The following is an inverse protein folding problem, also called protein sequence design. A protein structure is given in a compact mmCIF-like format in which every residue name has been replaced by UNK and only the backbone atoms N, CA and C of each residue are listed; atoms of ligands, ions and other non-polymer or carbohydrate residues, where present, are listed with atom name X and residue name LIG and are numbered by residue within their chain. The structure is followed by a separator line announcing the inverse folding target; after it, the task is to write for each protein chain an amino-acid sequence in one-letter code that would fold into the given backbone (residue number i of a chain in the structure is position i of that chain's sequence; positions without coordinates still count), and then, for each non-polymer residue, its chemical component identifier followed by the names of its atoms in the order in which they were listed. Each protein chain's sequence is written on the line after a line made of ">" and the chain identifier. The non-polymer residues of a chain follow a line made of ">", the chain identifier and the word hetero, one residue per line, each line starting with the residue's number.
data_IF_912638008632
#
_entry.id   IF_912638008632
#
_cell.length_a   1.000
_cell.length_b   1.000
_cell.length_c   1.000
_cell.angle_alpha   90.00
_cell.angle_beta   90.00
_cell.angle_gamma   90.00
#
_symmetry.space_group_name_H-M   'P 1'
#
loop_
_entity.id
_entity.type
_entity.pdbx_description
1 polymer ?
#
# COMPACT_ATOMS: atom_id res chain seq x y z
N UNK A 1 4.20 43.43 21.55
CA UNK A 1 3.45 42.35 23.15
C UNK A 1 2.73 41.50 22.56
N UNK A 2 3.31 40.02 22.65
CA UNK A 2 2.29 38.89 23.13
C UNK A 2 1.77 39.29 23.46
N UNK A 3 0.06 38.95 23.56
CA UNK A 3 -0.94 39.01 25.16
C UNK A 3 -0.72 37.81 25.72
N UNK A 4 -0.14 36.41 25.10
CA UNK A 4 -0.20 34.75 26.03
C UNK A 4 1.34 34.83 25.82
N UNK A 5 2.28 33.80 26.98
CA UNK A 5 3.22 33.26 26.91
C UNK A 5 3.18 32.28 25.76
N UNK A 6 3.89 32.50 24.91
CA UNK A 6 3.91 31.10 23.76
C UNK A 6 5.02 29.79 23.95
N UNK A 7 3.90 29.13 23.96
CA UNK A 7 5.26 27.86 24.44
C UNK A 7 5.52 27.61 23.37
N UNK A 8 6.88 26.75 22.57
CA UNK A 8 7.38 26.25 21.89
C UNK A 8 7.20 24.51 21.97
N UNK A 9 6.40 24.32 21.41
CA UNK A 9 5.70 22.51 21.53
C UNK A 9 6.39 21.72 20.61
N UNK A 10 7.32 22.22 19.66
CA UNK A 10 8.48 21.71 19.05
C UNK A 10 9.47 22.62 17.89
N UNK A 11 10.62 22.17 18.27
CA UNK A 11 11.49 22.97 17.76
C UNK A 11 12.28 21.84 16.69
N UNK A 12 12.40 21.74 15.53
CA UNK A 12 13.29 20.96 14.85
C UNK A 12 14.10 21.50 14.04
N UNK A 13 15.57 21.92 14.43
CA UNK A 13 16.27 22.47 13.58
C UNK A 13 17.58 21.45 12.88
N UNK A 14 17.07 21.29 11.46
CA UNK A 14 17.55 20.36 10.68
C UNK A 14 19.03 21.75 9.91
N UNK A 15 19.96 21.58 9.74
CA UNK A 15 20.93 22.38 8.87
C UNK A 15 20.50 22.23 7.36
N UNK A 16 20.81 23.10 6.83
CA UNK A 16 19.93 23.23 4.78
C UNK A 16 20.55 21.98 4.57
N UNK A 17 21.82 21.76 4.85
CA UNK A 17 22.47 20.64 3.71
C UNK A 17 22.00 19.28 4.38
N UNK A 18 21.90 19.13 5.61
CA UNK A 18 20.88 17.66 6.04
C UNK A 18 19.90 17.34 5.42
N UNK A 19 18.96 18.75 5.85
CA UNK A 19 17.40 18.30 5.05
C UNK A 19 17.85 18.62 3.47
N UNK A 20 18.53 19.15 2.83
CA UNK A 20 18.59 18.37 1.31
C UNK A 20 18.97 16.92 1.28
N UNK A 21 20.16 16.56 1.93
CA UNK A 21 20.42 15.17 1.36
C UNK A 21 19.18 14.08 2.06
N UNK A 22 18.84 14.84 3.01
CA UNK A 22 17.20 13.98 3.53
C UNK A 22 16.64 13.53 2.30
N UNK A 23 15.89 14.90 1.81
CA UNK A 23 14.75 14.39 0.99
C UNK A 23 15.40 14.38 -0.25
N UNK A 24 16.51 14.30 -0.98
CA UNK A 24 17.54 13.65 -1.78
C UNK A 24 17.01 11.90 -1.65
N UNK A 25 17.70 11.79 -0.88
CA UNK A 25 17.19 9.97 -0.21
C UNK A 25 16.22 9.53 -0.56
N UNK A 26 14.75 10.47 0.40
CA UNK A 26 13.69 9.97 0.67
C UNK A 26 12.74 9.87 -1.27
N UNK A 27 13.06 10.86 -1.83
CA UNK A 27 12.76 10.93 -3.56
C UNK A 27 13.70 9.86 -4.04
N UNK A 28 14.78 9.36 -3.96
CA UNK A 28 15.60 8.15 -4.63
C UNK A 28 14.59 6.87 -4.06
N UNK A 29 14.19 6.77 -2.79
CA UNK A 29 14.14 5.55 -2.14
C UNK A 29 12.19 5.42 -2.60
N UNK A 30 11.58 6.24 -2.80
CA UNK A 30 10.49 6.35 -3.80
C UNK A 30 10.74 5.95 -5.16
N UNK A 31 11.54 6.25 -5.73
CA UNK A 31 11.93 5.67 -7.02
C UNK A 31 12.05 4.80 -7.44
N UNK A 32 12.61 4.14 -6.60
CA UNK A 32 13.44 2.81 -5.90
C UNK A 32 12.18 1.90 -5.82
N UNK A 33 11.58 1.94 -4.83
CA UNK A 33 10.20 1.45 -4.39
C UNK A 33 9.19 1.04 -5.40
N UNK A 34 8.95 2.21 -6.45
CA UNK A 34 7.48 2.60 -7.23
C UNK A 34 8.18 1.63 -8.81
N UNK A 35 9.58 1.78 -9.08
CA UNK A 35 10.30 0.78 -10.32
C UNK A 35 9.77 -0.64 -9.83
N UNK A 36 10.57 -1.16 -8.40
CA UNK A 36 10.36 -2.38 -8.24
C UNK A 36 8.74 -2.79 -8.16
N UNK A 37 7.59 -2.42 -7.89
CA UNK A 37 6.55 -2.30 -7.81
C UNK A 37 5.97 -2.11 -9.01
N UNK A 38 6.15 -1.36 -9.88
CA UNK A 38 5.85 -1.78 -10.80
C UNK A 38 6.48 -2.80 -12.03
N UNK A 39 7.63 -3.67 -11.60
CA UNK A 39 7.96 -4.21 -12.74
C UNK A 39 7.53 -6.15 -11.78
N UNK A 40 7.22 -6.14 -10.27
CA UNK A 40 6.27 -7.06 -9.40
C UNK A 40 5.28 -7.39 -10.51
N UNK A 41 4.36 -6.12 -10.30
CA UNK A 41 2.97 -6.28 -10.45
C UNK A 41 3.27 -6.92 -12.70
N UNK A 42 4.03 -6.08 -13.53
CA UNK A 42 4.10 -7.03 -14.51
C UNK A 42 4.77 -8.74 -14.44
N UNK A 43 5.43 -8.87 -13.38
CA UNK A 43 6.24 -10.67 -13.59
C UNK A 43 5.08 -10.89 -13.03
N UNK A 44 3.99 -10.22 -11.90
CA UNK A 44 3.70 -11.51 -11.50
C UNK A 44 1.89 -11.66 -11.95
N UNK A 45 1.32 -10.78 -12.73
CA UNK A 45 0.17 -10.91 -13.37
C UNK A 45 -0.01 -10.69 -15.34
N UNK A 46 1.10 -10.75 -15.38
CA UNK A 46 1.25 -10.84 -17.15
C UNK A 46 1.34 -9.20 -17.67
N UNK A 47 1.39 -9.18 -18.74
CA UNK A 47 2.28 -7.82 -19.59
C UNK A 47 0.38 -7.16 -19.17
N UNK A 48 -0.51 -7.44 -19.92
CA UNK A 48 -1.73 -6.51 -20.00
C UNK A 48 -2.43 -6.05 -18.49
N UNK A 49 -2.81 -7.52 -17.55
CA UNK A 49 -2.47 -6.97 -16.17
C UNK A 49 -1.92 -5.86 -15.26
N UNK A 50 -0.63 -6.35 -15.90
CA UNK A 50 0.27 -5.83 -15.05
C UNK A 50 0.89 -4.26 -15.73
N UNK A 51 0.78 -4.02 -16.50
CA UNK A 51 0.87 -2.67 -17.45
C UNK A 51 -0.89 -1.82 -17.05
N UNK A 52 -1.84 -2.42 -16.70
CA UNK A 52 -2.94 -1.74 -16.45
C UNK A 52 -2.86 -1.90 -14.68
N UNK A 53 -2.34 -2.13 -13.89
CA UNK A 53 -1.70 -1.88 -12.51
C UNK A 53 -1.18 -0.59 -12.46
N UNK A 54 0.32 -0.72 -13.49
CA UNK A 54 1.33 0.37 -13.74
C UNK A 54 0.60 1.39 -13.94
N UNK A 55 -0.42 1.73 -15.09
CA UNK A 55 -0.67 3.03 -14.96
C UNK A 55 -1.81 3.10 -14.26
N UNK A 56 -2.80 2.55 -13.24
CA UNK A 56 -3.38 3.00 -12.51
C UNK A 56 -2.52 3.62 -11.35
N UNK A 57 -1.55 2.55 -10.87
CA UNK A 57 -0.44 3.63 -10.03
C UNK A 57 0.29 4.77 -10.24
N UNK A 58 0.41 4.91 -11.77
CA UNK A 58 1.08 6.05 -12.07
C UNK A 58 -0.38 7.37 -12.02
N UNK A 59 -1.64 7.29 -12.26
CA UNK A 59 -2.01 8.15 -12.07
C UNK A 59 -2.30 8.05 -10.62
N UNK A 60 -2.35 7.49 -9.59
CA UNK A 60 -2.57 7.77 -8.33
C UNK A 60 -1.34 8.43 -7.69
N UNK A 61 0.01 8.59 -8.41
CA UNK A 61 0.63 9.44 -8.23
C UNK A 61 0.73 10.94 -8.49
N UNK A 62 0.10 10.98 -9.79
CA UNK A 62 -0.13 12.06 -9.95
C UNK A 62 -1.58 12.47 -9.65
N UNK A 63 -1.94 12.17 -9.34
CA UNK A 63 -3.59 12.27 -8.47
C UNK A 63 -2.85 12.84 -7.16
N UNK A 64 -2.32 12.12 -6.49
CA UNK A 64 -1.83 12.63 -4.97
C UNK A 64 -0.84 13.50 -4.99
N UNK A 65 0.34 13.65 -5.82
CA UNK A 65 0.98 15.29 -6.18
C UNK A 65 0.18 16.52 -6.59
N UNK A 66 -1.00 16.34 -7.35
CA UNK A 66 -1.60 17.22 -7.71
C UNK A 66 -2.30 18.03 -6.91
N UNK A 67 -3.17 16.65 -5.80
CA UNK A 67 -3.94 17.28 -4.15
C UNK A 67 -2.98 18.17 -3.34
N UNK A 68 -2.04 17.47 -3.12
CA UNK A 68 -0.85 18.19 -2.40
C UNK A 68 -0.71 19.47 -2.57
N UNK A 69 -0.13 19.44 -3.89
CA UNK A 69 -0.09 21.19 -4.52
C UNK A 69 -1.15 22.16 -4.28
N UNK A 70 -2.58 21.32 -4.76
CA UNK A 70 -3.78 22.47 -4.99
C UNK A 70 -4.06 22.87 -3.39
N UNK A 71 -3.30 21.99 -2.11
CA UNK A 71 -3.75 22.67 -0.99
C UNK A 71 -2.28 23.26 -0.23
N UNK A 72 -1.24 23.18 -1.08
CA UNK A 72 0.21 23.95 -1.25
C UNK A 72 0.71 23.75 0.14
N UNK A 73 0.36 21.86 0.13
CA UNK A 73 0.91 21.01 1.58
C UNK A 73 2.20 20.75 1.18
N UNK A 74 3.19 21.23 2.05
CA UNK A 74 4.47 21.43 1.84
C UNK A 74 5.07 19.56 1.75
N UNK A 75 6.01 18.93 1.02
CA UNK A 75 5.97 17.39 0.77
C UNK A 75 7.17 17.67 1.86
N UNK A 76 7.06 17.41 3.24
CA UNK A 76 7.90 16.90 4.07
C UNK A 76 8.79 15.28 4.17
N UNK A 77 9.93 15.08 4.73
CA UNK A 77 9.97 13.47 4.42
C UNK A 77 9.66 12.38 4.93
N UNK A 78 8.67 13.03 6.00
CA UNK A 78 7.62 12.39 6.43
C UNK A 78 6.38 12.03 5.80
N UNK A 79 5.73 12.63 4.94
CA UNK A 79 4.42 12.78 3.73
C UNK A 79 5.33 12.20 2.58
N UNK A 80 6.63 12.10 2.33
CA UNK A 80 7.10 11.22 1.02
C UNK A 80 7.10 9.51 1.90
N UNK A 81 7.59 9.05 3.03
CA UNK A 81 7.03 8.08 3.43
C UNK A 81 5.76 7.57 3.63
N UNK A 82 4.71 8.43 3.82
CA UNK A 82 3.03 8.08 3.51
C UNK A 82 2.55 8.17 2.49
N UNK A 83 3.41 8.54 1.31
CA UNK A 83 3.52 8.44 0.00
C UNK A 83 3.65 6.87 -0.49
N UNK A 84 4.90 6.85 -0.06
CA UNK A 84 5.40 5.49 -0.20
C UNK A 84 4.51 4.52 0.36
N UNK A 85 3.91 4.56 1.51
CA UNK A 85 3.05 3.44 2.01
C UNK A 85 2.03 2.93 1.25
N UNK A 86 1.71 4.42 0.56
CA UNK A 86 -0.12 4.39 0.23
C UNK A 86 0.30 3.70 -1.60
N UNK A 87 1.30 3.61 -2.21
CA UNK A 87 2.06 3.51 -3.47
C UNK A 87 1.61 1.54 -2.75
N UNK A 88 1.91 1.26 -1.58
CA UNK A 88 2.03 0.07 -1.55
C UNK A 88 0.05 -0.57 -1.51
N UNK A 89 -0.62 -0.09 -0.91
CA UNK A 89 -2.01 -0.27 -0.10
C UNK A 89 -2.53 -0.04 -1.63
N UNK A 90 -1.86 0.90 -2.19
CA UNK A 90 -3.01 0.87 -4.19
C UNK A 90 -2.16 -0.11 -4.62
N UNK A 91 -1.32 -1.15 -4.74
CA UNK A 91 -0.90 -2.21 -5.84
C UNK A 91 -1.21 -3.23 -4.62
N UNK A 92 -1.70 -3.45 -3.26
CA UNK A 92 -2.55 -4.32 -2.83
C UNK A 92 -4.14 -4.49 -3.40
N UNK A 93 -4.49 -3.47 -3.69
CA UNK A 93 -6.01 -3.24 -4.43
C UNK A 93 -5.81 -4.08 -5.90
N UNK A 94 -5.45 -3.71 -6.32
CA UNK A 94 -5.03 -4.45 -8.02
C UNK A 94 -4.96 -5.89 -7.84
N UNK A 95 -3.95 -6.40 -6.54
CA UNK A 95 -3.43 -7.43 -6.70
C UNK A 95 -4.93 -8.58 -6.14
N UNK A 96 -5.78 -7.97 -5.04
CA UNK A 96 -6.94 -8.23 -4.24
C UNK A 96 -7.85 -8.42 -5.86
N UNK A 97 -8.33 -7.79 -6.46
CA UNK A 97 -8.80 -7.97 -7.83
C UNK A 97 -8.39 -8.95 -8.26
N UNK A 98 -7.25 -8.34 -8.81
CA UNK A 98 -6.78 -10.02 -10.11
C UNK A 98 -6.93 -11.07 -9.08
N UNK A 99 -6.52 -11.74 -8.19
CA UNK A 99 -6.64 -12.60 -7.27
C UNK A 99 -8.33 -12.87 -7.71
N UNK A 100 -9.16 -12.36 -7.25
CA UNK A 100 -10.64 -12.58 -7.27
C UNK A 100 -10.88 -13.33 -9.01
N UNK A 101 -10.53 -12.09 -9.86
CA UNK A 101 -10.34 -12.45 -11.08
C UNK A 101 -9.39 -14.18 -11.78
N UNK A 102 -8.62 -14.15 -11.09
CA UNK A 102 -7.95 -15.90 -11.60
C UNK A 102 -8.77 -16.56 -10.47
N UNK A 103 -9.38 -16.43 -9.46
CA UNK A 103 -10.50 -17.60 -9.10
C UNK A 103 -11.71 -17.78 -9.70
N UNK A 104 -12.20 -17.03 -10.26
CA UNK A 104 -13.51 -16.63 -11.73
C UNK A 104 -13.42 -17.16 -12.43
N UNK A 105 -12.10 -16.96 -13.15
CA UNK A 105 -11.57 -17.86 -14.22
C UNK A 105 -11.44 -19.40 -14.10
N UNK A 106 -10.81 -19.60 -12.95
CA UNK A 106 -10.78 -20.80 -12.81
C UNK A 106 -11.89 -21.76 -12.28
N UNK A 107 -12.99 -21.15 -12.05
CA UNK A 107 -13.84 -21.88 -11.60
C UNK A 107 -15.08 -21.92 -13.08
N UNK A 108 -14.13 -22.00 -14.16
CA UNK A 108 -14.57 -21.37 -15.51
C UNK A 108 -15.66 -20.62 -16.16
N UNK A 109 -16.00 -19.44 -15.18
CA UNK A 109 -16.72 -18.13 -16.20
C UNK A 109 -15.52 -17.61 -17.14
N UNK A 110 -16.78 -17.28 -18.11
CA UNK A 110 -15.93 -16.71 -19.33
C UNK A 110 -15.55 -15.24 -18.80
N UNK A 111 -14.52 -14.12 -19.75
CA UNK A 111 -13.48 -13.35 -19.09
C UNK A 111 -14.45 -12.28 -18.38
N UNK A 112 -15.29 -11.76 -19.31
CA UNK A 112 -16.48 -10.66 -18.70
C UNK A 112 -16.86 -10.78 -17.73
N UNK A 113 -17.75 -11.84 -17.49
CA UNK A 113 -18.08 -12.59 -15.89
C UNK A 113 -17.47 -12.46 -14.87
N UNK A 114 -15.89 -13.37 -15.44
CA UNK A 114 -15.03 -13.50 -14.30
C UNK A 114 -14.77 -11.73 -13.69
N UNK A 115 -14.01 -11.06 -14.75
CA UNK A 115 -13.88 -9.93 -14.23
C UNK A 115 -15.00 -8.98 -13.65
N UNK A 116 -15.95 -8.91 -13.84
CA UNK A 116 -17.12 -8.65 -13.48
C UNK A 116 -17.26 -8.78 -11.51
N UNK A 117 -17.02 -9.89 -11.53
CA UNK A 117 -17.41 -10.68 -10.27
C UNK A 117 -15.80 -10.59 -9.57
N UNK A 118 -14.94 -10.87 -10.30
CA UNK A 118 -13.47 -10.49 -9.01
C UNK A 118 -13.75 -8.76 -8.15
N UNK A 119 -14.17 -7.79 -9.46
CA UNK A 119 -13.96 -6.62 -8.71
C UNK A 119 -15.83 -6.34 -7.87
N UNK A 120 -16.64 -7.07 -7.80
CA UNK A 120 -17.76 -7.39 -6.83
C UNK A 120 -17.51 -8.07 -5.39
N UNK A 121 -16.43 -9.22 -5.62
CA UNK A 121 -16.09 -9.63 -4.55
C UNK A 121 -15.24 -9.36 -4.00
N UNK A 122 -13.90 -8.34 -4.47
CA UNK A 122 -12.75 -7.92 -4.10
C UNK A 122 -13.04 -6.75 -3.20
N UNK A 123 -14.58 -5.95 -3.73
CA UNK A 123 -15.04 -4.40 -3.79
C UNK A 123 -15.12 -4.40 -2.12
N UNK A 124 -15.68 -5.59 -1.19
CA UNK A 124 -16.15 -5.09 0.38
C UNK A 124 -14.59 -5.45 1.19
N UNK A 125 -13.63 -6.40 0.87
CA UNK A 125 -12.10 -6.04 1.24
C UNK A 125 -11.27 -4.94 1.17
N UNK A 126 -11.70 -4.39 -0.28
CA UNK A 126 -10.56 -3.68 -0.35
C UNK A 126 -11.00 -2.34 0.31
N UNK A 127 -12.69 -1.95 0.23
CA UNK A 127 -13.21 -0.88 1.19
C UNK A 127 -13.12 -0.75 2.12
N UNK A 128 -12.97 -2.23 3.28
CA UNK A 128 -12.67 -2.41 4.79
C UNK A 128 -11.57 -2.11 4.87
N UNK A 129 -10.76 -2.57 4.12
CA UNK A 129 -8.73 -2.33 4.94
C UNK A 129 -9.03 -0.95 4.24
N UNK A 130 -9.00 -0.09 3.68
CA UNK A 130 -9.03 1.28 3.17
C UNK A 130 -9.80 2.06 4.24
N UNK A 131 -10.86 1.82 4.43
CA UNK A 131 -11.59 2.33 5.83
C UNK A 131 -10.64 2.46 6.76
N UNK A 132 -10.43 1.48 7.60
CA UNK A 132 -9.52 1.08 9.00
C UNK A 132 -8.08 1.81 8.18
N UNK A 133 -7.62 2.38 7.76
CA UNK A 133 -6.33 3.02 7.33
C UNK A 133 -6.79 4.09 7.34
N UNK A 134 -7.70 4.79 6.87
CA UNK A 134 -8.86 6.15 6.55
C UNK A 134 -8.37 6.43 8.58
N UNK A 135 -9.10 5.70 9.08
CA UNK A 135 -9.65 5.80 10.33
C UNK A 135 -8.17 6.24 11.19
N UNK A 136 -7.18 5.10 10.88
CA UNK A 136 -5.98 5.42 11.41
C UNK A 136 -5.50 6.50 11.38
N UNK A 137 -5.25 6.82 9.53
CA UNK A 137 -4.84 8.53 9.29
C UNK A 137 -5.27 9.43 9.90
N UNK A 138 -6.86 9.43 10.42
CA UNK A 138 -7.83 10.67 10.55
C UNK A 138 -7.15 10.63 12.44
N UNK A 139 -7.27 9.91 12.41
CA UNK A 139 -6.84 9.41 14.80
C UNK A 139 -5.21 10.29 14.34
N UNK A 140 -4.29 10.02 13.62
CA UNK A 140 -2.95 10.88 13.40
C UNK A 140 -2.70 12.04 12.53
N UNK A 141 -3.64 12.36 11.70
CA UNK A 141 -3.47 13.67 11.93
C UNK A 141 -4.47 14.62 12.75
N UNK A 142 -5.48 14.34 13.72
CA UNK A 142 -5.96 14.77 15.01
C UNK A 142 -5.16 15.32 16.24
N UNK A 143 -4.74 13.99 16.29
CA UNK A 143 -3.79 13.86 17.53
C UNK A 143 -1.96 14.27 17.43
N UNK A 144 -1.72 13.50 15.77
CA UNK A 144 -0.08 14.27 15.72
C UNK A 144 0.64 15.85 15.82
N UNK A 145 1.87 15.84 15.82
CA UNK A 145 2.26 17.42 15.81
C UNK A 145 3.26 16.92 14.59
N UNK A 146 3.26 18.35 14.32
CA UNK A 146 5.11 18.58 13.24
C UNK A 146 4.38 16.69 12.28
N UNK A 147 5.86 16.37 12.18
CA UNK A 147 6.31 15.66 11.41
C UNK A 147 4.82 14.51 10.96
N UNK A 148 4.23 13.82 11.73
CA UNK A 148 3.47 13.03 12.07
C UNK A 148 1.93 13.46 11.26
N UNK A 149 1.53 14.55 11.47
CA UNK A 149 0.42 14.68 10.69
C UNK A 149 0.75 15.19 9.30
N UNK A 150 2.42 15.68 8.35
CA UNK A 150 2.41 15.75 7.53
C UNK A 150 2.29 14.56 6.73
N UNK A 151 3.52 13.67 7.12
CA UNK A 151 2.47 11.78 7.38
C UNK A 151 1.15 11.24 6.58
N UNK A 152 0.93 11.77 8.02
CA UNK A 152 -1.30 11.48 7.81
C UNK A 152 -1.94 11.89 6.42
N UNK A 153 -1.41 13.14 6.71
CA UNK A 153 -1.77 13.85 5.24
C UNK A 153 -1.85 13.32 4.02
N UNK A 154 -0.61 13.12 3.85
CA UNK A 154 -0.06 12.24 2.10
C UNK A 154 -0.91 11.13 2.31
N UNK A 155 -0.70 10.23 3.13
CA UNK A 155 -1.07 9.00 3.74
C UNK A 155 -2.65 8.72 3.58
N UNK A 156 -3.13 9.85 4.22
CA UNK A 156 -4.98 10.11 3.74
C UNK A 156 -5.41 10.18 2.51
N UNK A 157 -4.96 11.09 1.53
CA UNK A 157 -4.70 11.61 0.12
C UNK A 157 -4.53 10.06 -0.57
N UNK A 158 -3.45 9.91 -0.30
CA UNK A 158 -3.08 8.37 -1.39
C UNK A 158 -3.91 7.10 -1.21
N UNK A 159 -4.56 6.95 0.27
CA UNK A 159 -5.39 6.14 0.63
C UNK A 159 -7.06 6.26 -0.19
N UNK A 160 -7.17 7.60 -0.08
CA UNK A 160 -8.41 7.75 -0.84
C UNK A 160 -8.18 7.54 -2.45
N UNK A 161 -7.18 8.55 -3.08
CA UNK A 161 -6.93 8.49 -4.59
C UNK A 161 -6.65 6.36 -4.81
N UNK A 162 -6.06 6.03 -4.13
CA UNK A 162 -5.75 4.66 -4.01
C UNK A 162 -7.15 3.71 -4.37
N UNK A 163 -7.76 3.84 -3.73
CA UNK A 163 -9.17 3.57 -3.26
C UNK A 163 -10.08 3.70 -5.35
N UNK A 164 -9.88 5.22 -5.75
CA UNK A 164 -10.62 5.49 -6.51
C UNK A 164 -10.19 4.68 -7.68
N UNK A 165 -8.43 5.23 -7.90
CA UNK A 165 -7.98 4.68 -9.33
C UNK A 165 -8.01 2.83 -9.38
N UNK A 166 -7.81 2.13 -8.46
CA UNK A 166 -8.04 1.06 -8.41
C UNK A 166 -9.12 0.06 -9.36
N UNK A 167 -10.18 0.76 -8.14
CA UNK A 167 -11.68 0.44 -8.60
C UNK A 167 -12.33 1.21 -9.41
N UNK A 168 -12.53 2.19 -9.03
CA UNK A 168 -13.00 2.60 -10.34
C UNK A 168 -12.55 3.06 -11.54
N UNK A 169 -11.10 3.64 -11.71
CA UNK A 169 -10.69 3.48 -12.70
C UNK A 169 -10.84 2.56 -13.58
N UNK A 170 -9.60 1.24 -12.83
CA UNK A 170 -9.07 0.00 -14.18
C UNK A 170 -10.40 -0.26 -14.19
N UNK A 171 -11.39 -0.63 -13.31
CA UNK A 171 -12.72 -0.98 -13.93
C UNK A 171 -13.09 -0.50 -15.28
N UNK A 172 -13.23 0.61 -14.89
CA UNK A 172 -13.66 1.38 -16.73
C UNK A 172 -13.38 0.56 -17.43
N UNK A 173 -11.96 0.83 -17.28
CA UNK A 173 -11.10 0.22 -18.71
C UNK A 173 -11.07 -0.81 -19.19
N UNK A 174 -11.08 -1.86 -17.80
CA UNK A 174 -11.55 -3.12 -18.43
C UNK A 174 -13.15 -3.20 -19.31
N UNK A 175 -13.94 -3.08 -18.35
CA UNK A 175 -15.54 -3.25 -19.09
C UNK A 175 -15.37 -2.10 -20.41
N UNK A 176 -15.01 -1.18 -20.58
CA UNK A 176 -14.70 -0.56 -21.99
C UNK A 176 -13.88 -1.26 -22.86
N UNK A 177 -12.75 -2.12 -22.94
CA UNK A 177 -12.25 -2.57 -23.43
C UNK A 177 -12.99 -4.33 -23.50
N UNK A 178 -13.49 -4.73 -22.45
CA UNK A 178 -14.06 -5.90 -22.69
C UNK A 178 -15.25 -5.97 -23.73
N UNK A 179 -16.27 -4.61 -23.53
CA UNK A 179 -16.77 -4.04 -24.57
C UNK A 179 -17.06 -4.13 -25.62
N UNK A 180 -15.82 -3.90 -26.29
CA UNK A 180 -15.05 -4.03 -27.51
C UNK A 180 -14.48 -5.00 -28.36
N UNK A 181 -14.81 -6.48 -27.36
CA UNK A 181 -14.40 -7.90 -27.66
C UNK A 181 -12.69 -7.72 -27.68
N UNK A 182 -11.79 -6.51 -26.72
CA UNK A 182 -10.72 -6.58 -26.73
C UNK A 182 -10.40 -7.20 -25.63
N UNK A 183 -9.48 -7.83 -25.43
CA UNK A 183 -8.83 -8.74 -24.23
C UNK A 183 -9.32 -9.88 -23.68
N UNK A 184 -10.53 -10.49 -24.56
CA UNK A 184 -10.76 -11.56 -24.07
C UNK A 184 -10.03 -12.75 -23.89
N UNK A 185 -9.11 -12.85 -24.20
CA UNK A 185 -8.54 -13.59 -24.16
C UNK A 185 -7.01 -13.38 -23.13
N UNK A 186 -7.11 -12.47 -22.52
CA UNK A 186 -6.05 -11.85 -21.50
C UNK A 186 -6.08 -13.02 -20.58
N UNK A 187 -4.52 -13.01 -20.56
CA UNK A 187 -4.48 -14.00 -19.31
C UNK A 187 -3.69 -13.05 -17.86
N UNK A 188 -3.89 -13.71 -16.83
CA UNK A 188 -4.03 -13.04 -15.86
C UNK A 188 -2.85 -14.09 -14.41
N UNK A 189 -2.28 -14.88 -15.87
CA UNK A 189 -1.07 -15.76 -15.07
C UNK A 189 -0.14 -15.62 -15.99
N UNK A 190 1.22 -15.53 -15.31
CA UNK A 190 2.60 -15.80 -15.51
C UNK A 190 2.72 -17.02 -15.28
N UNK A 191 4.12 -17.83 -15.62
CA UNK A 191 4.58 -18.95 -15.46
C UNK A 191 5.56 -18.90 -14.10
N UNK A 192 5.48 -18.12 -13.72
CA UNK A 192 6.08 -17.46 -12.39
C UNK A 192 4.88 -17.78 -11.39
N UNK A 193 3.93 -17.10 -11.56
CA UNK A 193 2.75 -17.08 -10.70
C UNK A 193 1.55 -18.17 -10.66
N UNK A 194 1.58 -18.55 -11.42
CA UNK A 194 0.78 -20.22 -11.80
C UNK A 194 1.50 -21.28 -10.94
N UNK A 195 2.58 -21.35 -10.71
CA UNK A 195 3.73 -22.72 -9.92
C UNK A 195 3.62 -22.26 -8.51
N UNK A 196 3.59 -21.40 -8.17
CA UNK A 196 4.05 -20.09 -6.64
C UNK A 196 3.45 -20.99 -5.86
N UNK A 197 2.25 -21.41 -5.85
CA UNK A 197 0.95 -22.09 -4.65
C UNK A 197 0.55 -23.02 -5.37
N UNK A 198 0.18 -23.89 -6.32
CA UNK A 198 -0.59 -24.65 -6.81
C UNK A 198 0.25 -26.24 -6.63
N UNK A 199 -0.76 -26.81 -5.81
CA UNK A 199 -0.75 -28.49 -5.81
C UNK A 199 0.40 -28.63 -4.13
N UNK A 200 0.74 -27.41 -3.71
CA UNK A 200 1.42 -27.56 -2.21
C UNK A 200 0.45 -27.77 -1.27
N UNK A 201 -0.11 -28.88 -1.08
CA UNK A 201 -1.08 -28.78 0.53
C UNK A 201 -0.44 -28.48 1.78
N UNK A 202 0.17 -27.63 1.92
CA UNK A 202 0.46 -27.56 3.18
C UNK A 202 -1.03 -28.23 4.79
N UNK A 203 0.11 -29.05 5.08
CA UNK A 203 -1.23 -29.54 6.63
C UNK A 203 -0.69 -28.96 7.97
N UNK A 204 -1.05 -27.43 7.49
CA UNK A 204 -1.06 -26.34 8.53
C UNK A 204 -1.65 -26.97 9.73
N UNK A 205 -2.53 -27.14 9.92
CA UNK A 205 -3.27 -27.47 11.05
C UNK A 205 -2.91 -29.23 11.55
N UNK A 206 -1.99 -29.74 11.13
CA UNK A 206 -1.10 -30.85 11.81
C UNK A 206 0.26 -30.09 12.31
N UNK A 207 0.83 -29.10 11.65
CA UNK A 207 2.04 -28.25 12.64
C UNK A 207 1.53 -27.63 14.05
N UNK A 208 0.68 -26.99 14.13
CA UNK A 208 -0.02 -26.44 15.03
C UNK A 208 0.71 -26.40 16.45
N UNK A 209 0.88 -27.35 17.30
CA UNK A 209 1.69 -27.86 18.09
C UNK A 209 3.04 -27.30 18.07
N UNK A 210 3.36 -27.32 16.93
CA UNK A 210 5.31 -27.25 16.65
C UNK A 210 4.82 -25.60 16.59
N UNK A 211 4.35 -25.06 16.11
CA UNK A 211 3.75 -23.49 15.63
C UNK A 211 3.63 -22.46 17.09
N UNK A 212 2.98 -23.43 17.36
CA UNK A 212 2.58 -22.86 18.63
C UNK A 212 3.69 -23.07 19.76
N UNK A 213 4.26 -24.02 20.03
CA UNK A 213 5.74 -23.59 20.70
C UNK A 213 6.83 -22.82 20.42
N UNK A 214 7.08 -22.97 19.21
CA UNK A 214 8.09 -22.06 18.51
C UNK A 214 7.36 -20.52 18.87
N UNK A 215 6.14 -20.10 18.91
CA UNK A 215 5.74 -18.48 19.34
C UNK A 215 6.05 -18.79 20.44
N UNK A 216 5.71 -19.62 21.42
CA UNK A 216 5.75 -19.64 23.25
C UNK A 216 7.14 -19.13 23.11
N UNK A 217 8.18 -19.91 23.02
CA UNK A 217 9.36 -20.12 23.22
C UNK A 217 10.00 -18.11 22.84
N UNK A 218 9.44 -17.80 21.20
CA UNK A 218 10.04 -16.90 20.88
C UNK A 218 9.39 -15.35 21.79
N UNK A 219 7.74 -15.45 22.33
CA UNK A 219 7.71 -14.96 23.67
C UNK A 219 8.45 -14.88 24.77
N UNK A 220 8.97 -15.64 25.20
CA UNK A 220 9.55 -16.03 26.42
C UNK A 220 11.10 -15.29 26.16
N UNK A 221 11.38 -15.46 25.19
CA UNK A 221 12.68 -14.96 24.88
C UNK A 221 12.78 -13.48 24.98
N UNK A 222 11.57 -12.86 24.31
CA UNK A 222 11.65 -11.47 24.00
C UNK A 222 11.03 -11.03 25.53
N UNK A 223 10.57 -11.43 26.04
CA UNK A 223 9.96 -11.02 27.31
C UNK A 223 11.32 -11.22 28.51
N UNK A 224 11.81 -12.39 28.57
CA UNK A 224 13.61 -12.15 28.83
C UNK A 224 14.76 -11.58 28.18
N UNK A 225 14.43 -11.32 27.43
CA UNK A 225 15.53 -9.98 26.89
C UNK A 225 15.32 -8.74 27.27
N UNK A 226 13.54 -8.47 27.30
CA UNK A 226 13.58 -7.03 27.99
C UNK A 226 13.94 -7.13 29.44
N UNK A 227 13.55 -7.78 30.26
CA UNK A 227 13.46 -7.87 31.97
C UNK A 227 15.59 -7.82 31.90
N UNK A 228 15.91 -8.50 30.82
CA UNK A 228 17.74 -8.48 31.28
C UNK A 228 18.33 -7.39 30.55
N UNK A 229 18.36 -6.84 29.37
CA UNK A 229 18.58 -5.54 28.73
C UNK A 229 18.13 -4.23 28.92
N UNK A 230 16.62 -4.10 29.71
CA UNK A 230 16.32 -3.17 29.56
C UNK A 230 15.71 -2.66 28.48
N UNK A 231 14.66 -1.35 28.36
CA UNK A 231 14.36 -0.58 27.39
C UNK A 231 15.76 0.06 27.42
N UNK A 232 16.51 0.30 26.51
CA UNK A 232 17.97 1.64 26.26
C UNK A 232 16.99 3.28 25.86
N UNK A 233 16.75 3.60 27.12
CA UNK A 233 16.07 5.07 27.02
C UNK A 233 16.89 5.70 26.72
N UNK A 234 16.90 6.00 24.83
CA UNK A 234 17.59 7.00 23.98
C UNK A 234 16.50 8.31 25.07
N UNK A 235 17.42 8.82 26.11
CA UNK A 235 17.70 10.03 26.40
C UNK A 235 18.85 10.82 26.47
N UNK A 236 19.20 11.04 25.25
CA UNK A 236 19.72 12.40 25.09
C UNK A 236 19.49 12.90 24.18
#
# INVERSE_FOLDING_TARGET
>A
RMPAPARIVQEEVVGPTLGAQSIQMGIVSFVVAFVLLMVYMVMMYNIIPGMMANLALLVNVFFTLGILTSFQAALTLPGLAGMVLSLGTAVDANVLIYERIKEELRSGKGMKQAVAAGYGNAFSAIFDSNLTSLITGVILLTTGTGPIRGFATTWIIGIVVSFFTAVFLTRLVYDYKLNHDKWMHCKFDTPVSHNLMQGKKYKFMSMYKTTFTVAIVAAVVFIGSFFVRGLSKSID
#
